data_IF_503718800021
#
_entry.id   IF_503718800021
#
_cell.length_a   1.000
_cell.length_b   1.000
_cell.length_c   1.000
_cell.angle_alpha   90.00
_cell.angle_beta   90.00
_cell.angle_gamma   90.00
#
_symmetry.space_group_name_H-M   'P 1'
#
loop_
_entity.id
_entity.type
_entity.pdbx_description
1 polymer ?
#
# COMPACT_ATOMS: atom_id res chain seq x y z
N UNK A 1 -18.52 16.03 -3.59
CA UNK A 1 -18.92 16.76 -4.36
C UNK A 1 -17.29 17.45 -4.54
N UNK A 2 -16.25 17.10 -3.96
CA UNK A 2 -14.59 17.23 -4.28
C UNK A 2 -14.67 15.79 -5.57
N UNK A 3 -15.07 14.76 -5.37
CA UNK A 3 -14.99 14.00 -6.38
C UNK A 3 -16.04 14.25 -7.51
N UNK A 4 -17.24 14.80 -7.30
CA UNK A 4 -17.74 16.12 -8.75
C UNK A 4 -16.93 16.99 -9.56
N UNK A 5 -16.20 17.65 -8.73
CA UNK A 5 -15.08 18.30 -9.19
C UNK A 5 -13.96 18.09 -9.86
N UNK A 6 -13.30 16.65 -9.38
CA UNK A 6 -12.68 15.73 -10.07
C UNK A 6 -12.79 15.31 -11.07
N UNK A 7 -14.07 14.31 -11.02
CA UNK A 7 -14.72 14.40 -12.19
C UNK A 7 -14.72 15.49 -13.93
N UNK A 8 -14.95 16.36 -13.16
CA UNK A 8 -15.07 17.73 -14.34
C UNK A 8 -13.78 18.34 -14.25
N UNK A 9 -12.83 18.34 -13.71
CA UNK A 9 -11.39 18.67 -14.35
C UNK A 9 -11.03 17.29 -15.14
N UNK A 10 -11.50 16.31 -15.33
CA UNK A 10 -11.07 14.42 -16.08
C UNK A 10 -11.93 14.72 -17.40
N UNK A 11 -13.05 15.42 -17.28
CA UNK A 11 -14.03 15.09 -18.32
C UNK A 11 -13.56 16.29 -19.26
N UNK A 12 -12.33 16.41 -19.85
CA UNK A 12 -12.51 17.07 -21.43
C UNK A 12 -12.63 16.01 -22.23
N UNK A 13 -13.59 16.40 -22.90
CA UNK A 13 -14.36 15.59 -23.88
C UNK A 13 -13.47 15.37 -24.76
N UNK A 14 -13.33 14.41 -25.51
CA UNK A 14 -12.70 13.86 -26.89
C UNK A 14 -12.26 15.41 -28.18
N UNK A 15 -13.54 15.94 -27.83
CA UNK A 15 -13.63 16.80 -29.03
C UNK A 15 -12.62 18.01 -28.43
N UNK A 16 -12.47 18.49 -26.84
CA UNK A 16 -12.18 19.33 -26.50
C UNK A 16 -10.60 18.72 -26.36
N UNK A 17 -10.21 17.79 -26.44
CA UNK A 17 -9.00 17.22 -26.57
C UNK A 17 -8.14 17.48 -27.78
N UNK A 18 -8.80 17.26 -28.91
CA UNK A 18 -8.61 17.80 -30.41
C UNK A 18 -8.63 18.92 -30.73
N UNK A 19 -8.80 19.71 -30.04
CA UNK A 19 -9.07 20.90 -30.03
C UNK A 19 -7.85 22.08 -29.25
N UNK A 20 -7.59 21.95 -28.22
CA UNK A 20 -5.97 22.00 -27.25
C UNK A 20 -4.91 21.71 -28.44
N UNK A 21 -4.81 20.35 -29.04
CA UNK A 21 -3.64 20.36 -29.95
C UNK A 21 -3.88 19.67 -30.85
N UNK A 22 -3.33 20.64 -31.84
CA UNK A 22 -2.71 20.10 -33.10
C UNK A 22 -1.36 19.18 -32.82
N UNK A 23 -1.60 18.30 -32.15
CA UNK A 23 -0.34 17.23 -31.94
C UNK A 23 0.31 16.92 -33.32
N UNK A 24 0.65 17.59 -34.11
CA UNK A 24 1.05 17.42 -35.41
C UNK A 24 2.31 16.56 -35.36
N UNK A 25 2.33 15.79 -34.39
CA UNK A 25 3.89 14.85 -33.97
C UNK A 25 3.53 13.40 -33.08
N UNK A 26 2.30 13.23 -33.11
CA UNK A 26 1.97 11.62 -32.47
C UNK A 26 1.81 11.68 -31.09
N UNK A 27 2.03 12.30 -30.43
CA UNK A 27 2.08 11.99 -28.85
C UNK A 27 0.88 12.14 -28.16
N UNK A 28 -0.36 12.97 -28.93
CA UNK A 28 -1.57 13.27 -28.65
C UNK A 28 -2.83 12.86 -29.62
N UNK A 29 -2.34 11.98 -30.29
CA UNK A 29 -3.17 10.98 -31.03
C UNK A 29 -3.70 10.05 -30.44
N UNK A 30 -3.68 9.34 -28.92
CA UNK A 30 -3.54 8.33 -28.73
C UNK A 30 -4.95 7.82 -27.10
N UNK A 31 -5.38 9.30 -26.98
CA UNK A 31 -6.74 9.33 -25.87
C UNK A 31 -7.84 9.28 -26.36
N UNK A 32 -9.07 8.49 -26.66
CA UNK A 32 -9.81 8.90 -26.55
C UNK A 32 -10.25 8.23 -24.86
N UNK A 33 -11.25 8.99 -24.32
CA UNK A 33 -11.42 9.05 -22.95
C UNK A 33 -13.10 8.10 -23.09
N UNK A 34 -13.22 7.48 -23.48
CA UNK A 34 -14.73 7.44 -24.21
C UNK A 34 -15.00 5.54 -23.78
N UNK A 35 -14.25 4.96 -23.21
CA UNK A 35 -14.29 3.25 -22.80
C UNK A 35 -13.64 2.67 -24.44
N UNK A 36 -13.82 3.21 -25.61
CA UNK A 36 -13.27 2.77 -26.75
C UNK A 36 -11.85 3.02 -26.60
N UNK A 37 -10.89 1.90 -27.17
CA UNK A 37 -9.62 1.41 -27.06
C UNK A 37 -8.82 2.47 -28.28
N UNK A 38 -7.91 2.87 -27.52
CA UNK A 38 -6.94 3.77 -28.33
C UNK A 38 -5.94 3.58 -28.34
N UNK A 39 -5.07 2.55 -28.84
CA UNK A 39 -3.30 2.61 -29.79
C UNK A 39 -3.31 1.49 -28.05
N UNK A 40 -3.90 0.40 -28.01
CA UNK A 40 -2.75 -1.07 -27.71
C UNK A 40 -3.30 -0.30 -25.75
N UNK A 41 -3.74 0.37 -25.38
CA UNK A 41 -3.97 0.83 -23.53
C UNK A 41 -4.53 -0.02 -22.80
N UNK A 42 -4.60 -0.97 -22.40
CA UNK A 42 -5.46 -1.73 -21.35
C UNK A 42 -6.56 -0.87 -20.93
N UNK A 43 -7.48 -1.39 -21.31
CA UNK A 43 -8.95 -0.80 -20.62
C UNK A 43 -9.62 -1.80 -19.51
N UNK A 44 -8.90 -1.30 -18.23
CA UNK A 44 -9.59 -1.87 -17.20
C UNK A 44 -10.62 -1.42 -16.66
N UNK A 45 -11.42 -2.47 -16.41
CA UNK A 45 -12.65 -2.70 -15.84
C UNK A 45 -12.67 -3.25 -14.50
N UNK A 46 -13.09 -3.58 -13.33
CA UNK A 46 -13.38 -3.71 -12.19
C UNK A 46 -14.42 -4.20 -11.60
N UNK A 47 -15.42 -4.78 -11.43
CA UNK A 47 -16.74 -4.44 -10.64
C UNK A 47 -16.25 -5.44 -9.85
N UNK A 48 -16.93 -4.89 -8.61
CA UNK A 48 -17.21 -6.07 -6.80
C UNK A 48 -18.38 -5.73 -6.60
N UNK A 49 -19.33 -6.80 -6.47
CA UNK A 49 -20.59 -7.08 -6.26
C UNK A 49 -20.55 -7.97 -4.98
N UNK A 50 -21.24 -6.94 -3.67
CA UNK A 50 -21.38 -7.69 -2.63
C UNK A 50 -22.82 -8.03 -1.93
N UNK A 51 -23.33 -8.53 -1.48
CA UNK A 51 -24.60 -9.30 -0.77
C UNK A 51 -24.05 -9.88 0.64
N UNK A 52 -24.74 -9.10 1.76
CA UNK A 52 -24.32 -8.87 2.98
C UNK A 52 -26.13 -8.54 4.13
N UNK A 53 -26.03 -10.14 4.54
CA UNK A 53 -27.07 -10.22 5.98
C UNK A 53 -26.23 -10.10 7.18
N UNK A 54 -27.05 -9.25 7.95
CA UNK A 54 -26.55 -9.36 9.19
C UNK A 54 -27.55 -9.62 10.93
N UNK A 55 -27.70 -10.07 11.65
CA UNK A 55 -28.13 -10.06 12.66
C UNK A 55 -27.36 -9.49 14.14
N UNK A 56 -28.14 -8.48 14.72
CA UNK A 56 -27.50 -8.07 16.13
C UNK A 56 -28.90 -8.03 17.35
N UNK A 57 -27.80 -8.70 18.65
CA UNK A 57 -28.85 -8.23 19.70
C UNK A 57 -27.94 -7.77 20.51
N UNK A 58 -29.06 -6.61 21.39
CA UNK A 58 -27.97 -6.11 22.58
C UNK A 58 -29.37 -6.39 23.84
N UNK A 59 -28.33 -6.35 24.85
CA UNK A 59 -29.07 -6.79 26.45
C UNK A 59 -28.11 -5.10 27.12
N UNK A 60 -29.46 -4.31 27.41
CA UNK A 60 -28.74 -3.45 28.90
C UNK A 60 -29.26 -4.08 29.98
N UNK A 61 -28.85 -4.31 31.31
CA UNK A 61 -29.50 -5.45 32.51
C UNK A 61 -28.17 -4.72 33.72
N UNK A 62 -28.71 -4.99 34.58
CA UNK A 62 -27.97 -5.29 35.69
C UNK A 62 -27.86 -6.64 36.35
N UNK A 63 -26.63 -6.75 36.94
CA UNK A 63 -25.91 -7.81 37.86
C UNK A 63 -25.50 -8.04 39.02
N UNK A 64 -26.32 -8.00 40.24
CA UNK A 64 -25.99 -7.81 41.66
C UNK A 64 -26.14 -6.34 41.76
N UNK A 65 -26.66 -5.41 41.08
CA UNK A 65 -26.94 -3.65 41.08
C UNK A 65 -25.24 -2.88 40.10
N UNK A 66 -24.89 -4.16 39.43
CA UNK A 66 -23.71 -3.48 38.60
C UNK A 66 -24.39 -3.77 37.43
N UNK A 67 -24.52 -2.22 36.41
CA UNK A 67 -25.60 -2.23 34.69
C UNK A 67 -23.98 -3.24 34.02
N UNK A 68 -24.73 -3.71 33.30
CA UNK A 68 -23.77 -4.66 32.48
C UNK A 68 -24.65 -4.42 30.76
N UNK A 69 -23.89 -4.23 29.80
CA UNK A 69 -24.11 -4.15 28.55
C UNK A 69 -23.51 -5.43 27.97
N UNK A 70 -24.13 -5.98 26.98
CA UNK A 70 -23.63 -7.07 26.09
C UNK A 70 -24.62 -6.54 24.52
N UNK A 71 -23.28 -6.58 23.91
CA UNK A 71 -23.51 -6.81 22.12
C UNK A 71 -23.18 -7.47 21.42
N UNK A 72 -23.87 -8.30 20.99
CA UNK A 72 -23.96 -10.11 19.56
C UNK A 72 -23.97 -9.42 18.25
N UNK A 73 -23.05 -9.22 17.86
CA UNK A 73 -23.59 -9.40 16.04
C UNK A 73 -23.19 -10.53 15.66
N UNK A 74 -23.33 -10.82 14.23
CA UNK A 74 -22.97 -11.73 13.08
C UNK A 74 -23.47 -11.38 11.64
N UNK A 75 -22.63 -11.24 11.17
CA UNK A 75 -22.82 -10.64 9.66
C UNK A 75 -22.01 -12.11 9.00
N UNK A 76 -22.72 -12.57 7.60
CA UNK A 76 -22.11 -12.64 6.36
C UNK A 76 -22.25 -12.20 5.55
N UNK A 77 -21.68 -12.17 4.40
CA UNK A 77 -20.83 -11.55 3.56
C UNK A 77 -20.36 -12.34 2.56
N UNK A 78 -21.09 -12.59 1.19
CA UNK A 78 -20.44 -12.81 0.01
C UNK A 78 -20.10 -11.40 -0.71
N UNK A 79 -18.80 -12.08 -1.81
CA UNK A 79 -18.49 -11.18 -2.74
C UNK A 79 -17.74 -11.79 -4.42
N UNK A 80 -18.69 -11.10 -5.11
CA UNK A 80 -17.97 -11.45 -6.76
C UNK A 80 -17.45 -10.47 -7.59
N UNK A 81 -16.22 -10.84 -7.90
CA UNK A 81 -15.26 -9.93 -8.47
C UNK A 81 -15.23 -10.38 -9.92
N UNK A 82 -15.81 -9.17 -10.80
CA UNK A 82 -15.36 -9.23 -11.94
C UNK A 82 -14.55 -8.23 -12.92
N UNK A 83 -13.39 -8.72 -13.48
CA UNK A 83 -12.37 -8.09 -13.63
C UNK A 83 -12.03 -8.10 -15.13
N UNK A 84 -12.20 -6.79 -16.18
CA UNK A 84 -12.04 -7.11 -17.40
C UNK A 84 -10.64 -6.31 -17.87
N UNK A 85 -9.84 -6.51 -18.94
CA UNK A 85 -8.62 -6.37 -18.99
C UNK A 85 -8.55 -6.46 -20.61
N UNK A 86 -8.05 -5.14 -21.27
CA UNK A 86 -7.15 -5.89 -23.05
C UNK A 86 -5.73 -6.19 -22.38
N UNK A 87 -5.27 -6.84 -22.52
CA UNK A 87 -3.84 -7.21 -22.33
C UNK A 87 -3.03 -6.70 -23.59
N UNK A 88 -1.99 -6.21 -23.47
CA UNK A 88 -1.06 -6.81 -24.84
C UNK A 88 -0.22 -8.00 -25.29
N UNK A 89 -0.70 -8.36 -26.26
CA UNK A 89 -0.43 -9.71 -26.58
C UNK A 89 1.02 -9.46 -27.85
N UNK A 90 2.08 -10.59 -27.11
CA UNK A 90 3.30 -10.76 -28.07
C UNK A 90 3.56 -12.15 -28.97
N UNK A 91 3.98 -12.12 -29.96
CA UNK A 91 4.38 -13.28 -30.77
C UNK A 91 5.30 -13.73 -31.22
N UNK A 92 6.30 -12.58 -30.51
CA UNK A 92 7.91 -13.19 -31.21
C UNK A 92 8.73 -12.43 -29.68
N UNK A 93 10.11 -13.35 -30.20
CA UNK A 93 11.20 -12.11 -29.49
C UNK A 93 12.30 -11.90 -31.17
N UNK A 94 12.30 -10.75 -31.03
CA UNK A 94 13.83 -10.65 -31.74
C UNK A 94 15.33 -10.16 -31.10
N UNK A 95 16.12 -10.13 -31.37
CA UNK A 95 17.66 -9.91 -30.77
C UNK A 95 18.33 -8.56 -31.40
N UNK A 96 18.66 -7.86 -31.37
CA UNK A 96 19.09 -6.47 -32.00
C UNK A 96 20.84 -6.93 -31.75
N UNK A 97 21.30 -6.71 -32.78
CA UNK A 97 22.92 -6.37 -33.30
C UNK A 97 23.73 -5.60 -31.70
N UNK A 98 22.99 -4.50 -31.18
CA UNK A 98 23.78 -3.63 -30.67
C UNK A 98 24.42 -4.19 -29.02
N UNK A 99 23.87 -5.38 -28.81
CA UNK A 99 24.05 -5.87 -27.16
C UNK A 99 23.18 -7.19 -26.99
N UNK A 100 23.28 -6.80 -25.26
CA UNK A 100 22.91 -8.39 -24.81
C UNK A 100 21.18 -8.45 -25.02
N UNK A 101 20.79 -7.75 -25.98
CA UNK A 101 19.10 -7.49 -25.50
C UNK A 101 18.26 -7.90 -26.28
N UNK A 102 16.85 -8.50 -26.25
CA UNK A 102 16.10 -9.19 -26.79
C UNK A 102 15.03 -7.85 -26.51
N UNK A 103 14.21 -8.07 -27.73
CA UNK A 103 12.77 -7.17 -27.76
C UNK A 103 11.46 -8.11 -27.88
N UNK A 104 10.25 -7.99 -27.12
CA UNK A 104 9.29 -8.13 -27.49
C UNK A 104 8.49 -7.64 -29.25
N UNK A 105 8.16 -8.89 -29.38
CA UNK A 105 7.24 -8.09 -30.68
C UNK A 105 5.92 -8.09 -30.17
N UNK A 106 4.94 -7.23 -30.84
CA UNK A 106 3.61 -6.89 -30.48
C UNK A 106 2.83 -7.53 -31.63
N UNK A 107 1.67 -8.62 -31.10
CA UNK A 107 1.31 -9.02 -32.16
C UNK A 107 0.30 -7.75 -32.58
N UNK A 108 0.05 -7.79 -34.19
CA UNK A 108 -0.99 -7.15 -34.95
C UNK A 108 -2.28 -7.05 -34.53
N UNK A 109 -2.95 -6.15 -34.47
CA UNK A 109 -4.84 -6.47 -34.23
C UNK A 109 -4.43 -6.30 -32.34
N UNK A 110 -3.64 -6.20 -31.84
CA UNK A 110 -4.12 -6.09 -30.43
C UNK A 110 -4.67 -7.26 -29.65
N UNK A 111 -5.13 -7.39 -28.13
CA UNK A 111 -5.49 -8.16 -27.54
C UNK A 111 -6.86 -7.80 -27.06
N UNK A 112 -7.93 -9.45 -27.26
CA UNK A 112 -9.39 -9.13 -26.82
C UNK A 112 -9.26 -8.97 -25.59
N UNK A 113 -10.56 -8.54 -25.16
CA UNK A 113 -10.86 -8.35 -23.43
C UNK A 113 -10.92 -9.70 -22.32
N UNK A 114 -10.35 -9.84 -21.98
CA UNK A 114 -10.09 -10.99 -21.11
C UNK A 114 -10.93 -10.96 -20.27
N UNK A 115 -11.43 -11.82 -19.34
CA UNK A 115 -12.04 -11.43 -18.09
C UNK A 115 -11.91 -12.73 -16.94
N UNK A 116 -11.91 -12.06 -15.99
CA UNK A 116 -10.80 -12.60 -14.81
C UNK A 116 -11.83 -12.59 -13.41
N UNK A 117 -11.94 -13.70 -13.06
CA UNK A 117 -13.61 -13.41 -11.83
C UNK A 117 -12.51 -14.06 -10.22
N UNK A 118 -13.16 -13.40 -9.38
CA UNK A 118 -13.10 -13.99 -7.88
C UNK A 118 -13.70 -13.75 -6.97
N UNK A 119 -14.19 -14.39 -6.19
CA UNK A 119 -14.91 -14.71 -5.25
C UNK A 119 -14.58 -15.13 -3.78
N UNK A 120 -15.04 -14.15 -2.86
CA UNK A 120 -14.89 -14.48 -1.32
C UNK A 120 -16.09 -14.70 -0.50
N UNK A 121 -15.97 -15.29 0.75
CA UNK A 121 -17.15 -15.08 1.54
C UNK A 121 -16.70 -15.26 3.29
N UNK A 122 -17.66 -14.58 3.87
CA UNK A 122 -16.75 -14.32 5.41
C UNK A 122 -18.10 -14.45 6.39
N UNK A 123 -18.03 -14.98 7.19
CA UNK A 123 -18.69 -15.01 8.60
C UNK A 123 -17.62 -14.26 9.52
N UNK A 124 -18.91 -13.04 9.81
CA UNK A 124 -17.91 -12.04 11.12
C UNK A 124 -18.76 -11.63 12.47
N UNK A 125 -18.35 -12.40 13.20
CA UNK A 125 -18.91 -12.37 14.73
C UNK A 125 -18.21 -11.17 15.31
N UNK A 126 -19.31 -10.52 16.19
CA UNK A 126 -18.82 -9.49 17.30
C UNK A 126 -19.40 -9.77 18.18
N UNK A 127 -18.57 -9.52 19.69
CA UNK A 127 -19.12 -9.11 20.79
C UNK A 127 -18.34 -8.07 21.70
N UNK A 128 -19.44 -7.41 22.62
CA UNK A 128 -18.64 -6.25 22.84
C UNK A 128 -19.50 -6.58 24.15
N UNK A 129 -18.94 -6.63 25.00
CA UNK A 129 -19.25 -6.70 27.05
C UNK A 129 -18.28 -5.41 27.68
N UNK A 130 -19.44 -4.68 28.30
CA UNK A 130 -18.81 -3.62 29.50
C UNK A 130 -19.90 -3.96 30.76
N UNK A 131 -19.25 -3.71 32.25
CA UNK A 131 -19.82 -3.64 32.95
C UNK A 131 -19.29 -2.41 33.69
N UNK A 132 -19.92 -1.58 34.63
CA UNK A 132 -19.58 -1.38 35.45
C UNK A 132 -19.43 -1.77 37.30
N UNK A 133 -18.14 -2.04 37.55
CA UNK A 133 -17.81 -3.07 38.60
C UNK A 133 -18.54 -2.40 40.10
N UNK A 134 -17.85 -1.16 39.84
CA UNK A 134 -18.01 -0.13 40.96
C UNK A 134 -18.24 1.34 40.34
N UNK A 135 -18.54 1.83 40.79
CA UNK A 135 -19.27 3.47 40.82
C UNK A 135 -17.81 4.38 39.96
N UNK A 136 -18.34 4.40 38.77
CA UNK A 136 -17.07 5.44 37.94
C UNK A 136 -16.24 4.12 37.44
N UNK A 137 -16.27 2.70 37.70
CA UNK A 137 -15.18 1.76 37.43
C UNK A 137 -15.84 1.01 36.32
N UNK A 138 -15.38 0.89 34.93
CA UNK A 138 -15.92 0.12 33.56
C UNK A 138 -14.84 -0.91 33.30
N UNK A 139 -15.14 -2.21 33.01
CA UNK A 139 -14.67 -2.59 32.36
C UNK A 139 -14.77 -3.68 30.91
N UNK A 140 -14.73 -3.37 30.21
CA UNK A 140 -14.87 -3.40 28.84
C UNK A 140 -13.79 -4.89 27.86
N UNK A 141 -14.59 -5.78 27.53
CA UNK A 141 -14.11 -7.26 26.75
C UNK A 141 -14.56 -6.85 25.36
N UNK A 142 -14.21 -6.74 24.06
CA UNK A 142 -14.28 -7.22 22.97
C UNK A 142 -14.03 -8.38 22.21
N UNK A 143 -14.38 -8.81 21.40
CA UNK A 143 -13.83 -9.77 20.38
C UNK A 143 -14.76 -9.79 18.87
N UNK A 144 -13.91 -9.56 17.99
CA UNK A 144 -14.33 -9.47 16.68
C UNK A 144 -13.65 -9.98 15.27
N UNK A 145 -14.24 -10.16 14.26
CA UNK A 145 -13.97 -10.65 13.12
C UNK A 145 -14.56 -9.34 11.89
N UNK A 146 -12.79 -9.34 11.45
CA UNK A 146 -13.03 -7.80 10.41
C UNK A 146 -12.48 -8.25 9.13
N UNK A 147 -13.07 -7.76 7.66
CA UNK A 147 -12.16 -7.56 7.32
C UNK A 147 -11.74 -6.76 6.39
N UNK A 148 -10.07 -6.91 5.70
CA UNK A 148 -9.99 -4.94 4.51
C UNK A 148 -9.80 -5.93 3.51
N UNK A 149 -10.27 -5.30 2.49
CA UNK A 149 -10.53 -5.64 0.90
C UNK A 149 -9.55 -5.19 0.29
N UNK A 150 -8.75 -6.00 -0.61
CA UNK A 150 -7.86 -5.91 -1.23
C UNK A 150 -8.33 -4.66 -2.09
N UNK A 151 -7.04 -3.76 -2.51
CA UNK A 151 -7.17 -2.38 -3.58
C UNK A 151 -7.86 -2.76 -5.04
N UNK A 152 -8.46 -1.95 -5.41
CA UNK A 152 -8.94 -2.64 -7.14
C UNK A 152 -7.37 -2.51 -7.89
N UNK A 153 -6.68 -2.06 -7.45
CA UNK A 153 -5.15 -2.17 -8.22
C UNK A 153 -4.49 -3.77 -7.97
N UNK A 154 -4.54 -4.21 -7.22
CA UNK A 154 -4.36 -5.38 -6.49
C UNK A 154 -5.52 -7.07 -7.07
N UNK A 155 -6.68 -6.33 -7.50
CA UNK A 155 -7.34 -7.33 -8.11
C UNK A 155 -8.07 -7.18 -9.45
N UNK A 156 -7.28 -6.03 -10.17
CA UNK A 156 -7.62 -6.13 -11.86
C UNK A 156 -7.58 -7.24 -12.37
N UNK A 157 -7.46 -6.84 -13.23
CA UNK A 157 -7.42 -8.34 -14.43
C UNK A 157 -5.53 -7.87 -15.54
N UNK A 158 -5.37 -8.68 -16.22
CA UNK A 158 -4.83 -8.66 -17.31
C UNK A 158 -3.17 -8.63 -16.64
N UNK A 159 -2.27 -8.67 -17.43
CA UNK A 159 -0.66 -8.97 -17.47
C UNK A 159 -0.26 -7.54 -18.02
N UNK A 160 0.91 -7.21 -17.71
CA UNK A 160 1.43 -5.75 -18.16
C UNK A 160 3.06 -6.61 -18.23
N UNK A 161 3.50 -6.14 -19.39
CA UNK A 161 5.23 -6.27 -19.37
C UNK A 161 5.55 -4.65 -18.74
N UNK A 162 6.82 -4.87 -17.99
CA UNK A 162 7.23 -3.95 -17.72
C UNK A 162 8.10 -3.35 -18.18
N UNK A 163 8.76 -3.96 -19.60
CA UNK A 163 9.48 -3.73 -20.43
C UNK A 163 9.39 -4.61 -21.52
N UNK A 164 9.09 -4.05 -22.73
CA UNK A 164 9.19 -4.86 -24.02
C UNK A 164 10.62 -4.62 -24.05
N UNK A 165 11.29 -4.34 -23.67
CA UNK A 165 13.00 -4.56 -23.83
C UNK A 165 13.73 -5.39 -22.57
N UNK A 166 14.05 -6.65 -22.38
CA UNK A 166 14.38 -7.70 -21.82
C UNK A 166 16.57 -8.54 -22.05
N UNK A 167 17.22 -8.28 -20.96
CA UNK A 167 18.63 -9.07 -21.30
C UNK A 167 18.17 -10.68 -21.50
N UNK A 168 19.09 -11.06 -22.50
CA UNK A 168 18.74 -12.39 -23.03
C UNK A 168 19.03 -13.31 -22.22
N UNK A 169 19.84 -12.85 -21.29
CA UNK A 169 20.06 -14.23 -20.42
C UNK A 169 19.54 -14.05 -19.08
N UNK A 170 18.14 -13.55 -19.25
CA UNK A 170 17.04 -13.12 -17.93
C UNK A 170 15.96 -13.63 -18.59
N UNK A 171 14.94 -13.49 -17.35
CA UNK A 171 13.52 -14.06 -18.18
C UNK A 171 13.10 -12.57 -18.66
N UNK A 172 12.15 -12.47 -18.78
CA UNK A 172 10.87 -11.45 -18.83
C UNK A 172 10.59 -10.65 -17.89
N UNK A 173 10.03 -9.89 -17.92
CA UNK A 173 9.47 -9.18 -16.48
C UNK A 173 7.96 -8.23 -17.02
N UNK A 174 6.82 -9.14 -16.12
CA UNK A 174 5.70 -8.31 -16.21
C UNK A 174 4.97 -8.42 -14.80
N UNK A 175 3.90 -7.96 -14.68
CA UNK A 175 3.08 -7.37 -13.53
C UNK A 175 2.24 -7.85 -13.76
N UNK A 176 0.95 -8.84 -13.13
CA UNK A 176 -0.32 -8.50 -12.67
C UNK A 176 -1.21 -8.26 -11.87
N UNK A 177 -2.33 -8.48 -11.51
CA UNK A 177 -2.86 -8.13 -10.66
C UNK A 177 -3.58 -9.81 -10.43
N UNK A 178 -4.72 -9.48 -9.53
CA UNK A 178 -5.07 -11.14 -8.90
C UNK A 178 -6.19 -10.70 -8.59
N UNK A 179 -7.76 -11.23 -9.09
CA UNK A 179 -8.74 -11.27 -8.73
C UNK A 179 -9.30 -12.21 -7.97
N UNK A 180 -8.76 -13.38 -7.66
CA UNK A 180 -9.07 -14.44 -7.05
C UNK A 180 -8.28 -13.78 -5.59
N UNK A 181 -8.10 -12.44 -5.05
CA UNK A 181 -7.42 -12.14 -3.35
C UNK A 181 -8.45 -12.32 -2.52
N UNK A 182 -8.24 -13.13 -1.46
CA UNK A 182 -9.11 -13.03 -0.52
C UNK A 182 -9.16 -11.64 0.59
N UNK A 183 -9.72 -11.04 1.07
CA UNK A 183 -9.88 -9.99 1.93
C UNK A 183 -8.29 -10.48 3.29
N UNK A 184 -7.78 -9.71 3.75
CA UNK A 184 -7.51 -9.46 5.13
C UNK A 184 -7.91 -9.80 6.07
N UNK A 185 -7.89 -10.68 6.84
CA UNK A 185 -8.82 -10.89 7.74
C UNK A 185 -8.31 -11.10 8.99
N UNK A 186 -8.68 -10.36 10.16
CA UNK A 186 -8.32 -9.81 11.58
C UNK A 186 -9.37 -10.38 12.55
N UNK A 187 -8.68 -10.88 13.26
CA UNK A 187 -9.37 -11.71 14.79
C UNK A 187 -9.13 -10.77 15.91
N UNK A 188 -9.84 -10.11 16.36
CA UNK A 188 -9.52 -8.80 17.73
C UNK A 188 -9.96 -9.21 19.13
N UNK A 189 -9.06 -9.21 19.84
CA UNK A 189 -9.37 -9.06 21.15
C UNK A 189 -8.84 -8.08 22.08
N UNK A 190 -9.67 -7.11 22.14
CA UNK A 190 -9.64 -5.96 23.30
C UNK A 190 -10.14 -6.24 24.76
N UNK A 191 -9.19 -5.67 25.79
CA UNK A 191 -9.85 -5.57 27.24
C UNK A 191 -9.05 -3.94 27.68
N UNK A 192 -10.21 -3.73 28.50
CA UNK A 192 -9.98 -2.32 28.94
C UNK A 192 -10.48 -2.34 30.17
N UNK A 193 -9.90 -1.28 31.04
CA UNK A 193 -10.59 -0.92 32.52
C UNK A 193 -10.12 0.65 32.51
N UNK A 194 -11.22 1.21 32.67
CA UNK A 194 -11.36 2.88 33.01
C UNK A 194 -12.06 3.29 34.32
N UNK A 195 -11.62 4.06 34.38
CA UNK A 195 -11.19 5.09 36.20
C UNK A 195 -11.51 6.54 35.55
N UNK A 196 -13.17 6.62 36.24
CA UNK A 196 -13.55 8.31 35.83
C UNK A 196 -13.40 8.64 37.15
N UNK A 197 -12.79 8.93 37.74
CA UNK A 197 -12.24 9.97 39.02
C UNK A 197 -12.82 11.39 39.15
N UNK A 198 -12.74 11.93 38.33
CA UNK A 198 -13.44 13.26 38.68
C UNK A 198 -13.96 13.97 37.10
N UNK A 199 -14.39 15.17 37.14
CA UNK A 199 -14.81 16.04 36.29
C UNK A 199 -14.22 16.28 35.31
N UNK A 200 -14.35 15.69 34.42
CA UNK A 200 -13.17 15.74 32.81
C UNK A 200 -12.29 14.67 33.35
N UNK A 201 -11.59 13.82 34.58
CA UNK A 201 -11.09 12.93 34.84
C UNK A 201 -10.68 11.71 34.94
N UNK A 202 -10.05 11.13 33.70
CA UNK A 202 -10.55 9.83 33.79
C UNK A 202 -8.49 9.16 33.52
N UNK A 203 -8.49 7.92 33.82
CA UNK A 203 -7.28 6.98 33.21
C UNK A 203 -7.89 5.40 33.06
N UNK A 204 -7.63 5.68 31.41
CA UNK A 204 -7.90 3.95 30.90
C UNK A 204 -6.65 3.63 30.76
N UNK A 205 -6.73 2.02 30.22
CA UNK A 205 -5.43 0.67 30.41
C UNK A 205 -6.31 -0.03 29.43
N UNK A 206 -6.05 0.12 28.17
CA UNK A 206 -6.07 -1.33 27.41
C UNK A 206 -5.21 -1.71 26.42
N UNK A 207 -5.55 -3.37 26.52
CA UNK A 207 -4.64 -4.30 25.95
C UNK A 207 -5.84 -5.07 24.78
N UNK A 208 -4.65 -4.64 23.36
CA UNK A 208 -5.33 -5.61 22.08
C UNK A 208 -4.59 -6.68 22.06
N UNK A 209 -5.06 -7.62 20.86
CA UNK A 209 -3.98 -8.97 20.70
C UNK A 209 -4.89 -8.92 19.05
N UNK A 210 -4.17 -8.75 17.75
CA UNK A 210 -5.06 -9.02 16.42
C UNK A 210 -4.06 -10.29 15.75
N UNK A 211 -4.58 -10.97 15.61
CA UNK A 211 -4.32 -12.28 15.03
C UNK A 211 -4.58 -11.73 13.45
N UNK A 212 -3.83 -11.53 12.35
CA UNK A 212 -4.24 -11.33 11.19
C UNK A 212 -3.34 -12.39 10.04
N UNK A 213 -4.60 -12.28 9.33
CA UNK A 213 -4.28 -13.89 8.24
C UNK A 213 -4.63 -12.95 6.57
N UNK A 214 -3.97 -13.82 6.23
CA UNK A 214 -3.86 -13.54 4.08
C UNK A 214 -3.31 -11.73 3.95
N UNK A 215 -2.42 -11.43 4.76
CA UNK A 215 -1.81 -10.48 4.38
C UNK A 215 -1.85 -10.47 2.65
N UNK A 216 -1.65 -9.51 1.85
CA UNK A 216 -1.71 -8.95 0.84
C UNK A 216 -0.50 -8.47 0.35
N UNK A 217 0.57 -9.83 -0.05
CA UNK A 217 2.29 -9.08 -0.33
C UNK A 217 2.20 -9.49 -2.18
N UNK A 218 3.41 -9.31 -2.25
CA UNK A 218 4.21 -9.61 -3.65
C UNK A 218 4.45 -10.84 -3.47
N UNK A 219 3.73 -11.57 -4.80
CA UNK A 219 4.07 -12.98 -5.16
C UNK A 219 4.92 -12.58 -6.71
N UNK A 220 6.34 -13.39 -6.35
CA UNK A 220 7.25 -13.67 -8.07
C UNK A 220 6.73 -15.50 -8.03
N UNK A 221 6.60 -14.72 -9.39
CA UNK A 221 6.41 -17.06 -10.03
C UNK A 221 7.35 -16.85 -11.76
N UNK A 222 7.61 -17.77 -12.31
CA UNK A 222 8.23 -17.94 -13.53
C UNK A 222 6.80 -18.60 -14.35
N UNK A 223 6.54 -18.40 -15.22
CA UNK A 223 5.49 -18.72 -16.33
C UNK A 223 6.19 -18.36 -17.59
N UNK A 224 5.39 -19.47 -18.85
CA UNK A 224 5.25 -19.01 -19.87
C UNK A 224 3.74 -18.35 -19.72
N UNK A 225 3.76 -17.20 -21.06
CA UNK A 225 2.74 -16.29 -21.05
C UNK A 225 1.89 -16.40 -22.45
N UNK A 226 1.96 -17.61 -23.20
CA UNK A 226 1.96 -18.45 -24.24
C UNK A 226 3.00 -18.72 -25.23
N UNK A 227 2.65 -19.26 -26.27
CA UNK A 227 3.56 -19.51 -27.13
C UNK A 227 4.39 -18.32 -27.94
N UNK A 228 5.12 -17.77 -26.67
CA UNK A 228 6.40 -16.61 -27.83
C UNK A 228 7.80 -17.01 -27.71
N UNK A 229 8.33 -17.32 -29.17
CA UNK A 229 9.68 -18.04 -29.22
C UNK A 229 10.20 -17.56 -28.80
N UNK A 230 11.56 -18.04 -27.85
CA UNK A 230 12.84 -17.65 -27.51
C UNK A 230 13.79 -17.90 -28.28
N UNK A 231 14.49 -17.07 -29.02
CA UNK A 231 15.82 -17.56 -29.82
C UNK A 231 16.35 -18.23 -28.87
N UNK A 232 17.25 -18.11 -27.69
CA UNK A 232 18.11 -18.59 -27.05
C UNK A 232 17.63 -20.50 -26.66
N UNK A 233 18.55 -21.05 -26.81
CA UNK A 233 17.92 -22.57 -26.70
C UNK A 233 17.58 -22.67 -27.88
N UNK A 234 16.88 -21.85 -28.98
CA UNK A 234 15.67 -22.33 -30.39
C UNK A 234 17.03 -23.04 -31.17
N UNK A 235 16.34 -23.43 -32.41
CA UNK A 235 16.99 -24.34 -33.20
C UNK A 235 18.10 -23.55 -34.01
N UNK A 236 18.15 -22.44 -34.22
CA UNK A 236 19.16 -21.96 -34.84
C UNK A 236 20.43 -21.78 -33.97
N UNK A 237 19.69 -21.32 -33.03
CA UNK A 237 21.34 -21.22 -31.48
C UNK A 237 21.48 -22.34 -31.66
N UNK A 238 20.75 -23.64 -31.57
CA UNK A 238 21.42 -24.75 -30.86
C UNK A 238 22.64 -25.32 -32.19
N UNK A 239 22.06 -24.89 -33.51
CA UNK A 239 22.28 -25.44 -34.82
C UNK A 239 24.37 -24.62 -34.96
N UNK A 240 23.84 -23.19 -34.39
CA UNK A 240 25.48 -22.67 -34.09
C UNK A 240 26.10 -22.70 -33.11
N UNK A 241 25.90 -22.61 -32.06
CA UNK A 241 26.64 -23.89 -31.18
C UNK A 241 27.15 -25.09 -31.14
N UNK A 242 26.43 -25.77 -32.19
CA UNK A 242 27.25 -27.73 -32.38
C UNK A 242 28.01 -27.11 -33.32
N UNK A 243 27.92 -26.67 -34.54
CA UNK A 243 28.53 -26.38 -35.81
C UNK A 243 30.03 -25.12 -35.41
N UNK A 244 29.95 -24.34 -34.18
CA UNK A 244 31.14 -23.47 -33.89
C UNK A 244 31.41 -23.83 -32.78
N UNK A 245 31.73 -24.87 -32.14
CA UNK A 245 32.26 -25.30 -30.41
C UNK A 245 31.79 -24.40 -29.29
N UNK A 246 30.59 -23.11 -29.36
CA UNK A 246 30.71 -22.29 -28.69
C UNK A 246 30.37 -22.43 -27.28
N UNK A 247 30.30 -22.05 -26.02
CA UNK A 247 29.22 -21.95 -25.41
C UNK A 247 28.28 -21.47 -25.51
N UNK A 248 27.27 -22.15 -25.01
CA UNK A 248 25.55 -21.80 -25.14
C UNK A 248 25.74 -20.21 -24.06
N UNK A 249 26.36 -20.13 -23.30
CA UNK A 249 26.27 -19.31 -22.31
C UNK A 249 26.93 -17.82 -22.70
N UNK A 250 27.59 -17.61 -23.73
CA UNK A 250 28.19 -16.91 -24.59
C UNK A 250 27.14 -15.72 -25.00
N UNK A 251 26.10 -15.55 -24.58
CA UNK A 251 24.98 -15.29 -25.96
C UNK A 251 25.21 -13.77 -26.95
N UNK A 252 26.12 -13.11 -26.35
CA UNK A 252 26.63 -11.84 -27.37
C UNK A 252 27.65 -12.53 -28.48
N UNK A 253 27.78 -13.46 -28.73
CA UNK A 253 29.24 -14.44 -29.43
C UNK A 253 28.11 -15.13 -29.85
N UNK A 254 27.51 -16.07 -29.47
CA UNK A 254 26.34 -16.88 -30.67
C UNK A 254 25.46 -16.24 -31.04
N UNK A 255 24.68 -15.16 -30.83
CA UNK A 255 24.28 -14.40 -31.46
C UNK A 255 25.11 -13.58 -32.34
N UNK A 256 26.37 -13.41 -32.84
CA UNK A 256 27.26 -13.07 -33.81
C UNK A 256 27.85 -13.82 -34.40
N UNK A 257 27.94 -14.69 -34.20
CA UNK A 257 28.04 -16.07 -34.65
C UNK A 257 26.74 -16.53 -35.99
N UNK A 258 25.42 -16.50 -35.36
CA UNK A 258 24.48 -16.63 -35.48
C UNK A 258 24.37 -15.58 -37.60
N UNK A 259 24.43 -13.80 -36.65
CA UNK A 259 24.47 -13.14 -37.90
C UNK A 259 25.43 -13.25 -38.58
N UNK A 260 26.59 -13.94 -38.75
CA UNK A 260 28.08 -13.75 -39.55
C UNK A 260 27.69 -15.06 -40.50
N UNK A 261 27.11 -16.33 -40.05
CA UNK A 261 27.12 -17.47 -40.67
C UNK A 261 25.66 -17.88 -41.07
N UNK A 262 24.62 -17.51 -40.99
CA UNK A 262 23.15 -17.56 -41.17
C UNK A 262 21.90 -16.76 -41.98
N UNK A 263 23.21 -15.81 -42.66
CA UNK A 263 22.05 -14.41 -43.17
C UNK A 263 20.90 -14.75 -44.10
N UNK A 264 21.22 -16.34 -44.54
CA UNK A 264 20.41 -16.88 -45.75
C UNK A 264 18.92 -17.30 -44.87
N UNK A 265 19.19 -17.48 -43.14
CA UNK A 265 17.81 -18.21 -43.07
C UNK A 265 16.70 -17.00 -42.49
N UNK A 266 15.37 -17.68 -42.75
CA UNK A 266 14.13 -16.77 -42.52
C UNK A 266 14.27 -16.12 -41.42
N UNK A 267 14.76 -16.37 -40.31
CA UNK A 267 14.52 -16.03 -38.99
C UNK A 267 16.00 -14.43 -39.00
N UNK A 268 16.92 -14.30 -39.81
CA UNK A 268 17.62 -13.54 -39.77
C UNK A 268 17.48 -12.29 -40.93
N UNK A 269 17.27 -11.13 -40.30
CA UNK A 269 17.04 -10.05 -40.71
C UNK A 269 18.10 -8.90 -40.88
N UNK A 270 19.26 -8.58 -41.67
CA UNK A 270 20.28 -8.01 -41.34
C UNK A 270 20.99 -8.44 -40.43
N UNK A 271 20.88 -7.25 -39.29
CA UNK A 271 21.38 -7.28 -37.60
C UNK A 271 20.43 -7.52 -36.76
N UNK A 272 18.86 -8.61 -36.93
CA UNK A 272 18.12 -9.12 -36.49
C UNK A 272 18.00 -10.39 -36.44
N UNK A 273 17.74 -11.51 -35.19
CA UNK A 273 17.32 -12.61 -35.29
C UNK A 273 15.97 -12.57 -34.60
N UNK A 274 15.40 -13.33 -35.07
CA UNK A 274 13.75 -13.52 -34.25
C UNK A 274 14.14 -15.04 -33.88
N UNK A 275 12.98 -15.30 -33.10
CA UNK A 275 12.44 -16.43 -32.67
C UNK A 275 11.74 -17.26 -33.56
N UNK A 276 12.09 -18.49 -33.81
CA UNK A 276 10.96 -19.75 -34.77
C UNK A 276 10.33 -20.40 -33.74
N UNK A 277 9.34 -20.70 -35.03
CA UNK A 277 7.83 -21.43 -34.61
C UNK A 277 8.89 -22.86 -33.94
N UNK A 278 8.34 -23.29 -32.84
CA UNK A 278 8.92 -24.51 -32.20
C UNK A 278 9.97 -23.69 -31.35
N UNK A 279 10.59 -23.17 -31.21
CA UNK A 279 11.88 -22.71 -29.91
C UNK A 279 11.22 -22.89 -29.15
N UNK A 280 12.09 -22.70 -27.93
CA UNK A 280 11.86 -22.63 -26.30
C UNK A 280 10.87 -21.47 -26.46
N UNK A 281 9.96 -21.67 -25.40
CA UNK A 281 8.77 -20.94 -25.11
C UNK A 281 9.91 -19.84 -24.21
N UNK A 282 9.26 -18.41 -24.26
CA UNK A 282 9.67 -17.28 -23.56
C UNK A 282 9.62 -17.76 -21.98
N UNK A 283 10.51 -17.22 -21.04
CA UNK A 283 9.72 -18.07 -19.71
C UNK A 283 9.62 -16.13 -19.16
N UNK A 284 8.86 -16.04 -18.33
CA UNK A 284 8.73 -14.77 -17.60
C UNK A 284 8.84 -14.89 -16.29
N UNK A 285 9.20 -13.81 -15.50
CA UNK A 285 9.18 -13.97 -14.23
C UNK A 285 7.61 -12.47 -14.22
N UNK A 286 6.85 -13.18 -13.02
CA UNK A 286 5.82 -12.32 -12.88
C UNK A 286 5.87 -12.06 -11.55
N UNK A 287 5.09 -10.57 -11.26
CA UNK A 287 4.92 -10.19 -10.18
C UNK A 287 3.43 -9.69 -9.98
N UNK A 288 2.81 -10.58 -8.94
CA UNK A 288 1.29 -10.27 -8.55
C UNK A 288 1.09 -10.38 -6.85
N UNK A 289 0.41 -9.61 -6.66
CA UNK A 289 -0.47 -9.63 -5.81
C UNK A 289 -0.81 -10.76 -5.00
N UNK A 290 -0.54 -11.29 -4.13
CA UNK A 290 -1.13 -12.77 -3.14
C UNK A 290 -0.94 -12.45 -1.58
N UNK A 291 -2.17 -13.48 -1.49
CA UNK A 291 -2.22 -13.80 -0.02
C UNK A 291 -1.04 -14.45 0.49
N UNK A 292 -0.40 -13.40 1.82
CA UNK A 292 0.69 -14.66 2.27
C UNK A 292 0.34 -14.80 3.71
N UNK A 293 1.30 -14.50 4.57
CA UNK A 293 1.39 -15.23 6.02
C UNK A 293 0.30 -14.36 6.81
N UNK A 294 0.58 -14.79 7.91
CA UNK A 294 -0.18 -14.40 8.86
C UNK A 294 1.07 -13.50 9.94
N UNK A 295 0.50 -13.03 10.61
CA UNK A 295 1.23 -11.84 11.49
C UNK A 295 0.04 -11.60 12.69
N UNK A 296 0.64 -11.66 14.10
CA UNK A 296 0.11 -11.51 15.37
C UNK A 296 0.77 -10.12 15.63
N UNK A 297 -0.45 -9.01 16.27
CA UNK A 297 0.02 -7.62 16.19
C UNK A 297 -0.53 -7.36 18.13
N UNK A 298 0.15 -7.05 18.71
CA UNK A 298 -0.49 -7.06 20.35
C UNK A 298 0.15 -5.53 20.84
N UNK A 299 -0.62 -5.22 22.17
CA UNK A 299 0.27 -3.87 22.41
C UNK A 299 -1.18 -3.65 23.77
N UNK A 300 -0.18 -2.50 24.50
CA UNK A 300 -1.34 -1.70 25.47
C UNK A 300 -1.51 -0.46 25.81
N UNK A 301 -2.23 0.20 25.67
CA UNK A 301 -2.70 1.32 25.31
C UNK A 301 -2.57 1.74 26.57
N UNK A 302 -2.31 3.40 27.16
CA UNK A 302 -2.75 3.83 28.52
C UNK A 302 -3.09 5.61 28.09
N UNK A 303 -4.36 5.97 28.43
CA UNK A 303 -4.35 6.78 28.28
C UNK A 303 -4.99 7.62 29.52
N UNK A 304 -4.61 8.98 29.98
CA UNK A 304 -4.80 9.75 31.48
C UNK A 304 -5.18 11.03 31.22
N UNK A 305 -6.07 11.48 31.67
CA UNK A 305 -6.58 13.12 31.38
C UNK A 305 -6.77 13.05 33.16
N UNK A 306 -6.32 14.14 33.55
CA UNK A 306 -6.40 14.90 34.90
C UNK A 306 -6.80 16.27 34.46
N UNK A 307 -8.16 17.29 34.91
CA UNK A 307 -8.56 18.66 35.79
C UNK A 307 -7.98 18.88 36.98
N UNK A 308 -7.69 20.15 37.60
CA UNK A 308 -6.83 20.49 38.70
C UNK A 308 -7.88 21.21 39.24
N UNK A 309 -9.69 20.51 39.25
CA UNK A 309 -10.67 21.32 39.53
C UNK A 309 -10.78 22.58 38.85
N UNK A 310 -11.17 23.62 39.67
CA UNK A 310 -11.36 24.68 38.73
C UNK A 310 -10.89 25.80 38.38
N UNK A 311 -9.15 25.35 38.91
CA UNK A 311 -8.07 26.27 38.65
C UNK A 311 -7.87 26.30 37.12
N UNK A 312 -8.13 25.36 36.08
CA UNK A 312 -8.25 25.87 34.94
C UNK A 312 -6.94 25.03 34.22
N UNK A 313 -6.37 24.50 35.02
CA UNK A 313 -4.75 23.56 34.64
C UNK A 313 -5.47 22.20 34.47
N UNK A 314 -4.78 21.58 33.09
CA UNK A 314 -5.21 20.08 33.43
C UNK A 314 -3.76 19.41 32.30
N UNK A 315 -3.87 17.91 32.41
CA UNK A 315 -2.99 17.31 31.31
C UNK A 315 -3.62 16.19 30.87
N UNK A 316 -3.21 15.87 29.61
CA UNK A 316 -4.07 14.94 28.73
C UNK A 316 -2.00 14.21 28.37
N UNK A 317 -2.33 12.81 29.03
CA UNK A 317 -1.10 12.00 28.68
C UNK A 317 -1.60 10.69 28.02
N UNK A 318 -1.16 10.28 26.91
CA UNK A 318 -1.30 8.59 26.27
C UNK A 318 -0.35 7.79 25.78
N UNK A 319 0.02 6.88 25.44
CA UNK A 319 1.01 6.14 25.02
C UNK A 319 0.37 4.77 24.91
N UNK A 320 0.79 4.62 23.40
CA UNK A 320 0.98 2.93 23.16
C UNK A 320 1.94 2.22 22.75
N UNK A 321 2.46 1.34 23.54
CA UNK A 321 3.21 0.09 23.12
C UNK A 321 2.85 -0.98 21.97
N UNK A 322 3.37 -1.26 21.66
CA UNK A 322 2.98 -2.26 19.96
C UNK A 322 3.80 -3.27 19.55
N UNK A 323 3.74 -4.52 19.83
CA UNK A 323 4.62 -5.65 19.41
C UNK A 323 4.08 -6.26 18.19
N UNK A 324 4.66 -7.03 17.26
CA UNK A 324 4.30 -7.54 16.36
C UNK A 324 5.34 -9.36 16.33
N UNK A 325 5.22 -10.22 15.81
CA UNK A 325 5.93 -11.55 16.21
C UNK A 325 6.34 -11.69 14.57
N UNK A 326 6.34 -11.06 13.83
CA UNK A 326 7.07 -10.83 12.71
C UNK A 326 7.90 -9.05 12.43
N UNK A 327 9.39 -9.50 12.44
CA UNK A 327 10.57 -7.88 12.20
C UNK A 327 11.01 -8.30 11.25
N UNK A 328 11.94 -7.66 10.71
CA UNK A 328 12.58 -7.25 9.86
C UNK A 328 14.70 -7.64 10.22
N UNK A 329 14.94 -9.00 9.51
CA UNK A 329 16.40 -8.78 9.36
C UNK A 329 17.44 -8.29 8.14
N UNK A 330 17.62 -7.38 8.65
CA UNK A 330 18.80 -6.89 8.19
C UNK A 330 20.02 -7.62 7.38
N UNK A 331 20.40 -8.70 8.07
CA UNK A 331 21.35 -10.09 7.53
C UNK A 331 20.68 -10.78 6.05
N UNK A 332 19.20 -10.63 5.71
CA UNK A 332 18.83 -11.06 4.97
C UNK A 332 18.02 -10.40 4.05
N UNK A 333 19.38 -9.93 3.50
CA UNK A 333 18.69 -8.93 2.00
C UNK A 333 18.92 -9.41 0.66
N UNK A 334 18.52 -10.92 0.50
CA UNK A 334 18.64 -11.97 -0.72
C UNK A 334 17.40 -12.58 -0.53
N UNK A 335 16.42 -12.59 0.63
CA UNK A 335 15.14 -13.19 0.32
C UNK A 335 14.23 -11.70 0.78
N UNK A 336 12.63 -12.36 -0.18
CA UNK A 336 11.68 -11.06 -0.02
C UNK A 336 11.07 -11.62 1.97
N UNK A 337 11.08 -10.11 2.74
CA UNK A 337 10.73 -10.58 4.18
C UNK A 337 9.69 -9.93 4.20
N UNK A 338 9.05 -10.86 4.79
CA UNK A 338 7.25 -10.03 5.38
C UNK A 338 7.25 -9.64 6.57
N UNK A 339 6.91 -8.98 6.28
CA UNK A 339 7.22 -7.41 7.60
C UNK A 339 5.80 -5.95 7.68
N UNK A 340 5.86 -5.95 8.75
CA UNK A 340 4.97 -4.86 9.55
C UNK A 340 5.46 -3.03 9.22
N UNK A 341 5.15 -2.85 8.40
CA UNK A 341 5.30 -1.06 7.97
C UNK A 341 4.88 -0.27 8.92
N UNK A 342 5.84 0.28 9.38
CA UNK A 342 4.91 1.37 10.29
C UNK A 342 4.68 1.37 11.91
N UNK A 343 4.96 -0.18 12.35
CA UNK A 343 4.81 -0.51 13.27
C UNK A 343 5.47 0.14 14.81
N UNK A 344 5.49 0.68 15.68
CA UNK A 344 6.45 1.43 16.78
C UNK A 344 5.71 1.99 18.19
N UNK A 345 6.03 1.94 19.64
CA UNK A 345 5.71 2.79 20.58
C UNK A 345 5.18 3.96 19.69
N UNK A 346 4.50 4.93 20.54
CA UNK A 346 4.17 6.30 20.70
C UNK A 346 3.41 6.54 22.07
N UNK A 347 3.86 8.09 21.86
CA UNK A 347 3.23 8.91 23.25
C UNK A 347 3.11 10.20 23.09
N UNK A 348 1.95 11.01 24.30
CA UNK A 348 1.66 12.10 23.36
C UNK A 348 1.70 12.82 25.03
N UNK A 349 1.91 13.74 25.52
CA UNK A 349 1.89 14.53 26.49
C UNK A 349 1.28 16.36 25.89
N UNK A 350 0.02 16.65 26.57
CA UNK A 350 -0.50 17.78 26.25
C UNK A 350 -0.72 18.65 27.57
N UNK A 351 0.11 19.66 28.18
CA UNK A 351 -0.61 20.70 29.18
C UNK A 351 -1.90 21.11 28.76
N UNK A 352 -2.77 21.74 29.34
CA UNK A 352 -3.40 22.45 29.28
C UNK A 352 -4.15 23.99 30.15
N UNK A 353 -4.52 24.68 29.86
CA UNK A 353 -4.67 25.52 30.52
C UNK A 353 -5.95 26.24 29.64
N UNK A 354 -6.84 26.31 30.80
CA UNK A 354 -8.22 27.12 29.77
C UNK A 354 -9.10 27.68 31.01
N UNK A 355 -8.85 28.76 31.28
CA UNK A 355 -9.60 29.83 32.30
C UNK A 355 -9.78 31.46 31.84
N UNK A 356 -10.81 32.21 32.36
CA UNK A 356 -11.05 33.28 31.88
C UNK A 356 -10.55 33.71 30.80
N UNK A 357 -11.30 32.92 29.73
CA UNK A 357 -11.00 33.59 28.29
C UNK A 357 -9.29 33.43 28.12
N UNK A 358 -8.54 33.02 28.51
CA UNK A 358 -7.09 32.07 27.91
C UNK A 358 -7.35 30.81 28.30
N UNK A 359 -7.35 30.48 26.69
CA UNK A 359 -6.64 28.92 26.80
C UNK A 359 -5.51 29.02 26.14
N UNK A 360 -4.63 27.42 26.81
CA UNK A 360 -3.12 27.58 25.93
C UNK A 360 -3.18 25.81 26.02
N UNK A 361 -2.04 25.42 25.14
CA UNK A 361 -1.90 23.96 25.11
C UNK A 361 -0.78 23.87 24.53
N UNK A 362 0.02 23.32 25.78
CA UNK A 362 1.44 22.69 25.00
C UNK A 362 1.47 21.57 24.93
N UNK A 363 1.53 20.78 23.41
CA UNK A 363 1.71 19.63 23.25
C UNK A 363 3.58 18.92 22.71
N UNK A 364 3.34 17.62 23.17
CA UNK A 364 4.42 16.78 22.77
C UNK A 364 4.08 15.65 21.97
N UNK A 365 4.25 15.24 21.04
CA UNK A 365 4.44 14.09 20.16
C UNK A 365 5.24 13.38 19.86
N UNK A 366 5.82 11.87 20.80
CA UNK A 366 6.51 11.45 20.33
C UNK A 366 6.30 10.11 19.82
N UNK A 367 7.35 9.13 18.74
CA UNK A 367 7.39 8.02 18.28
C UNK A 367 8.73 7.73 18.28
N UNK A 368 8.69 6.03 18.60
CA UNK A 368 9.70 5.54 18.61
C UNK A 368 10.23 5.69 17.14
N UNK A 369 11.68 5.08 16.51
CA UNK A 369 12.25 4.36 15.08
C UNK A 369 11.09 3.07 14.74
N UNK A 370 11.01 3.13 13.42
CA UNK A 370 10.07 2.19 12.78
C UNK A 370 10.20 1.88 11.20
N UNK A 371 10.19 0.63 10.50
CA UNK A 371 10.73 0.70 9.51
C UNK A 371 9.49 0.83 8.55
N UNK A 372 10.07 2.10 7.45
CA UNK A 372 8.58 2.37 6.72
C UNK A 372 9.02 1.52 5.77
N UNK A 373 9.89 0.90 5.18
CA UNK A 373 9.94 -0.18 4.05
C UNK A 373 10.68 -1.36 4.16
N UNK A 374 10.25 -2.20 3.89
CA UNK A 374 11.66 -3.07 3.54
C UNK A 374 12.93 -3.13 2.41
N UNK A 375 12.76 -2.32 1.51
CA UNK A 375 13.95 -2.02 0.49
C UNK A 375 13.56 -3.30 -0.51
N UNK A 376 13.29 -4.51 -0.55
CA UNK A 376 13.09 -5.61 -0.84
C UNK A 376 11.83 -5.53 -2.09
N UNK A 377 13.00 -5.41 -3.30
CA UNK A 377 11.85 -5.56 -4.47
C UNK A 377 12.95 -6.30 -5.63
N UNK A 378 11.92 -7.01 -6.72
CA UNK A 378 12.04 -7.48 -8.21
C UNK A 378 13.66 -7.19 -8.43
N UNK A 379 14.82 -8.17 -8.03
CA UNK A 379 16.14 -7.36 -9.41
C UNK A 379 16.55 -6.24 -8.30
N UNK A 380 16.26 -5.95 -7.48
CA UNK A 380 17.06 -4.77 -6.84
C UNK A 380 17.25 -4.92 -5.07
N UNK A 381 18.22 -4.74 -5.08
CA UNK A 381 18.89 -4.73 -3.38
C UNK A 381 18.37 -3.24 -2.93
N UNK A 382 17.69 -2.93 -2.55
CA UNK A 382 17.85 -1.86 -2.23
C UNK A 382 17.65 -1.58 -0.32
N UNK A 383 18.10 -0.52 0.15
CA UNK A 383 18.42 -0.80 1.60
C UNK A 383 16.67 -0.25 2.13
N UNK A 384 16.67 -1.09 3.37
CA UNK A 384 15.48 -0.84 3.86
C UNK A 384 15.41 0.63 4.18
N UNK A 385 14.13 1.45 4.28
CA UNK A 385 13.81 3.01 4.73
C UNK A 385 13.31 2.84 6.26
N UNK A 386 14.26 2.79 7.47
CA UNK A 386 13.68 3.31 8.39
C UNK A 386 13.73 4.64 9.02
N UNK A 387 12.57 5.33 9.58
CA UNK A 387 12.59 6.57 10.09
C UNK A 387 12.96 6.23 11.41
N UNK A 388 14.11 7.18 11.92
CA UNK A 388 13.86 7.63 13.39
C UNK A 388 13.33 7.83 14.84
N UNK A 389 13.14 7.75 15.61
CA UNK A 389 12.35 8.11 16.67
C UNK A 389 12.65 10.09 16.68
N UNK A 390 11.58 10.23 16.72
CA UNK A 390 10.85 11.34 15.99
C UNK A 390 10.14 12.15 17.48
N UNK A 391 10.56 13.74 18.18
CA UNK A 391 9.63 14.28 19.47
C UNK A 391 9.29 15.41 19.14
N UNK A 392 8.44 16.28 18.40
CA UNK A 392 7.71 17.26 18.44
C UNK A 392 7.14 18.50 19.41
N UNK A 393 7.44 19.65 19.46
CA UNK A 393 6.81 20.04 20.82
C UNK A 393 6.00 21.10 19.66
N UNK A 394 4.43 21.31 20.08
CA UNK A 394 3.32 22.33 19.63
C UNK A 394 3.15 23.19 20.69
N UNK A 395 2.87 24.38 20.33
CA UNK A 395 2.33 25.24 21.07
C UNK A 395 0.81 26.27 20.41
N UNK A 396 -0.15 25.80 21.44
CA UNK A 396 -1.16 27.15 21.29
C UNK A 396 -2.07 27.31 21.84
N UNK A 397 -1.96 29.09 21.44
CA UNK A 397 -3.02 30.08 22.45
C UNK A 397 -4.01 30.58 21.89
N UNK A 398 -5.33 30.76 23.00
CA UNK A 398 -6.30 31.49 22.28
C UNK A 398 -6.44 32.30 23.55
N UNK A 399 -6.72 33.39 23.50
CA UNK A 399 -7.31 34.58 23.89
C UNK A 399 -8.17 35.28 23.58
N UNK A 400 -9.46 35.17 24.56
CA UNK A 400 -10.58 35.79 23.71
C UNK A 400 -10.68 37.32 24.95
N UNK A 401 -10.14 38.35 24.92
CA UNK A 401 -9.93 39.65 25.19
C UNK A 401 -11.54 40.26 25.57
N UNK A 402 -12.46 39.72 24.87
CA UNK A 402 -13.89 39.96 25.07
C UNK A 402 -14.81 39.34 24.17
N UNK A 403 -15.88 39.53 23.75
CA UNK A 403 -17.07 38.78 22.92
C UNK A 403 -16.71 39.05 21.72
N UNK A 404 -16.33 40.34 20.74
CA UNK A 404 -15.85 40.20 19.49
C UNK A 404 -14.37 40.03 19.14
N UNK A 405 -13.87 39.90 20.07
CA UNK A 405 -12.18 39.78 19.71
C UNK A 405 -11.51 38.68 20.44
N UNK A 406 -10.69 38.36 19.78
CA UNK A 406 -10.06 36.40 20.01
C UNK A 406 -8.52 37.26 19.46
N UNK A 407 -7.97 36.40 20.04
CA UNK A 407 -6.37 36.51 19.66
C UNK A 407 -5.81 35.44 19.52
N UNK A 408 -5.24 34.42 18.51
CA UNK A 408 -4.69 33.30 18.19
C UNK A 408 -2.77 33.57 18.38
N UNK A 409 -2.70 32.38 18.83
CA UNK A 409 -0.51 32.47 18.62
C UNK A 409 -0.64 30.69 18.43
N UNK A 410 0.22 30.23 17.43
CA UNK A 410 0.51 29.16 17.67
C UNK A 410 1.68 28.79 17.33
N UNK A 411 2.81 27.81 17.50
CA UNK A 411 4.19 27.21 17.43
C UNK A 411 4.37 26.25 16.84
N UNK A 412 4.28 25.76 15.94
CA UNK A 412 4.56 24.25 15.45
C UNK A 412 6.18 23.73 15.23
N UNK A 413 6.45 22.65 15.94
CA UNK A 413 7.76 22.39 15.94
C UNK A 413 9.01 23.46 16.20
N UNK A 414 8.68 23.75 17.86
CA UNK A 414 9.26 24.81 18.62
C UNK A 414 10.54 24.47 18.99
N UNK A 415 10.98 23.25 18.27
CA UNK A 415 12.19 22.51 19.09
C UNK A 415 13.43 22.39 18.10
N UNK A 416 12.18 22.26 16.56
CA UNK A 416 13.21 22.38 15.37
C UNK A 416 13.61 20.65 15.30
N UNK A 417 12.50 20.01 15.55
CA UNK A 417 12.89 18.47 15.33
C UNK A 417 13.04 18.33 13.83
N UNK A 418 14.16 17.68 13.32
CA UNK A 418 14.42 16.60 12.17
C UNK A 418 14.08 15.09 11.68
N UNK A 419 12.88 15.21 10.99
CA UNK A 419 12.89 14.00 10.77
C UNK A 419 13.86 13.14 9.79
N UNK A 420 14.74 12.16 10.26
CA UNK A 420 15.93 11.87 9.90
C UNK A 420 15.08 9.93 8.90
N UNK A 421 15.62 9.89 8.04
CA UNK A 421 15.67 8.33 7.19
C UNK A 421 16.90 7.85 7.18
N UNK A 422 17.10 6.65 7.52
CA UNK A 422 18.45 5.59 7.30
C UNK A 422 17.62 4.53 6.64
N UNK A 423 19.57 4.04 6.55
CA UNK A 423 19.02 2.35 5.78
C UNK A 423 19.18 1.20 6.63
N UNK A 424 20.20 0.59 6.78
CA UNK A 424 20.67 -0.83 7.19
C UNK A 424 21.22 -0.30 9.38
N UNK A 425 21.83 0.66 9.52
CA UNK A 425 22.27 1.91 10.19
C UNK A 425 21.88 3.17 10.00
N UNK A 426 21.56 3.52 11.13
CA UNK A 426 21.83 5.22 11.62
C UNK A 426 22.96 5.88 11.17
N UNK A 427 23.50 5.49 10.63
CA UNK A 427 24.69 6.35 10.17
C UNK A 427 24.92 6.25 8.69
N UNK A 428 24.15 5.41 8.00
CA UNK A 428 23.50 5.20 6.76
C UNK A 428 22.15 5.96 6.23
N UNK A 429 22.04 7.63 6.66
CA UNK A 429 21.13 8.18 6.29
C UNK A 429 21.34 8.73 5.15
N UNK A 430 19.55 8.15 4.54
CA UNK A 430 18.98 8.29 3.38
C UNK A 430 18.97 9.71 3.17
N UNK A 431 18.11 10.30 3.89
CA UNK A 431 17.03 11.59 4.14
C UNK A 431 16.94 12.22 5.18
N UNK A 432 16.87 13.43 5.08
CA UNK A 432 16.83 14.35 6.27
C UNK A 432 16.12 15.63 5.94
N UNK A 433 14.43 15.44 6.77
CA UNK A 433 14.27 16.80 6.71
C UNK A 433 13.70 17.51 7.61
N UNK A 434 14.45 18.90 7.29
CA UNK A 434 14.22 19.88 8.27
C UNK A 434 13.00 20.81 8.06
N UNK A 435 12.09 21.05 8.56
CA UNK A 435 11.04 21.94 8.27
C UNK A 435 11.07 23.04 8.75
N UNK A 436 12.27 23.85 9.78
CA UNK A 436 12.22 24.24 11.12
C UNK A 436 10.70 24.48 11.55
N UNK A 437 10.89 25.49 12.81
CA UNK A 437 9.86 25.84 13.66
C UNK A 437 8.90 27.18 12.68
N UNK A 438 7.51 26.89 12.86
CA UNK A 438 6.64 27.75 11.86
C UNK A 438 5.68 28.58 13.41
N UNK A 439 5.71 29.52 12.83
CA UNK A 439 5.18 30.17 13.97
C UNK A 439 4.09 31.15 13.24
N UNK A 440 2.53 31.16 13.70
CA UNK A 440 1.33 31.56 13.54
C UNK A 440 0.62 32.86 14.74
N UNK A 441 0.84 34.19 14.24
CA UNK A 441 0.10 35.19 14.55
C UNK A 441 -1.52 35.49 14.03
N UNK A 442 -2.74 35.02 14.13
CA UNK A 442 -4.24 35.72 13.88
C UNK A 442 -4.79 36.42 15.52
N UNK A 443 -5.77 37.12 14.77
CA UNK A 443 -6.76 38.28 15.22
C UNK A 443 -7.91 38.08 14.53
N UNK A 444 -9.07 37.75 15.29
CA UNK A 444 -10.70 37.40 14.84
C UNK A 444 -11.17 38.54 15.63
N UNK A 445 -11.89 39.41 14.88
CA UNK A 445 -12.94 40.52 15.20
C UNK A 445 -14.03 40.44 14.47
N UNK A 446 -15.71 40.70 15.44
CA UNK A 446 -16.90 39.92 15.32
C UNK A 446 -17.38 41.45 15.01
N UNK A 447 -17.59 41.41 13.91
CA UNK A 447 -18.31 43.07 13.80
C UNK A 447 -19.61 43.34 13.84
N UNK A 448 -20.55 42.48 14.04
CA UNK A 448 -22.32 42.22 14.99
C UNK A 448 -22.36 41.35 15.67
#
# INVERSE_FOLDING_TARGET
>A
DLITAGEASYVVSGADYEAIGDCGTGYCASTKYNGEDVNGFSNLFTLEESIAAYIRYNLATEVSGMPVNLHLGLRYEETDITSQAVTSEYDGTVWAKAGNEAYLTAKAGGGEPDSFLGNYDFVLPSLDFDIEVVEDVVLRASFSKTITRPSYNDIKGGLTANSTQFYANQNAFASAGNPDLEPILSRNIDLSAEWYYGEGSYLSVGYYDKDVDKFIGSGIGERSLGAIPNIIGGTLWNQAVDESGLDPAQYTVVAQSILDNYQDSPYVNGDEISGAAGDPDLIWTVTQPVNQKKARVDGVEINLQHFFGESGYGFIANATFASADVGYDNMKFNEGQFVLNGLSDSANLVGVYDKDGLSVRLAYNWRDDFLAGAGQGQGTNTNPTNVEAYGQLDLGITYEYNDRLTIYASGLNITDETVRVYGKSKDLVLQAVQGGPRYDLAIRYKLF
#
